data_IF_730438608782
#
_entry.id   IF_730438608782
#
_cell.length_a   1.000
_cell.length_b   1.000
_cell.length_c   1.000
_cell.angle_alpha   90.00
_cell.angle_beta   90.00
_cell.angle_gamma   90.00
#
_symmetry.space_group_name_H-M   'P 1'
#
loop_
_entity.id
_entity.type
_entity.pdbx_description
1 polymer ?
#
# COMPACT_ATOMS: atom_id res chain seq x y z
N UNK A 1 -6.40 2.67 -19.27
CA UNK A 1 -4.88 3.35 -19.07
C UNK A 1 -4.99 4.63 -18.51
N UNK A 2 -4.28 5.70 -17.89
CA UNK A 2 -4.32 6.64 -17.83
C UNK A 2 -3.12 7.25 -17.19
N UNK A 3 -2.77 8.43 -17.38
CA UNK A 3 -0.76 9.31 -17.08
C UNK A 3 -1.06 10.06 -16.06
N UNK A 4 -0.01 10.11 -14.65
CA UNK A 4 -0.03 10.78 -14.09
C UNK A 4 0.98 11.85 -14.10
N UNK A 5 1.44 13.41 -14.00
CA UNK A 5 1.38 14.31 -15.23
C UNK A 5 1.88 15.40 -13.64
N UNK A 6 2.73 16.18 -14.03
CA UNK A 6 3.02 17.15 -13.28
C UNK A 6 3.45 17.11 -11.82
N UNK A 7 4.55 16.43 -11.67
CA UNK A 7 4.98 15.57 -10.31
C UNK A 7 6.67 15.48 -10.59
N UNK A 8 6.98 15.78 -9.47
CA UNK A 8 8.44 14.91 -9.02
C UNK A 8 8.08 14.00 -8.57
N UNK A 9 9.02 13.07 -9.66
CA UNK A 9 8.79 11.53 -9.32
C UNK A 9 10.17 10.75 -9.05
N UNK A 10 10.10 10.11 -7.45
CA UNK A 10 11.17 9.31 -7.21
C UNK A 10 10.52 7.85 -7.69
N UNK A 11 11.57 7.35 -8.26
CA UNK A 11 11.41 5.98 -8.78
C UNK A 11 11.98 5.18 -7.72
N UNK A 12 13.32 5.61 -6.98
CA UNK A 12 13.32 4.40 -6.25
C UNK A 12 15.10 4.55 -6.41
N UNK A 13 15.43 5.28 -7.90
CA UNK A 13 16.53 4.74 -8.10
C UNK A 13 16.90 6.34 -8.31
N UNK A 14 15.86 7.51 -9.33
CA UNK A 14 16.28 8.38 -9.61
C UNK A 14 14.90 9.24 -9.13
N UNK A 15 15.45 10.93 -9.21
CA UNK A 15 14.39 11.77 -9.45
C UNK A 15 14.41 12.63 -10.61
N UNK A 16 13.23 12.23 -10.92
CA UNK A 16 13.11 12.70 -11.97
C UNK A 16 11.98 13.30 -12.49
N UNK A 17 11.96 15.14 -13.35
CA UNK A 17 11.37 15.88 -13.42
C UNK A 17 10.68 16.27 -14.82
N UNK A 18 9.82 16.54 -14.68
CA UNK A 18 8.98 16.92 -15.88
C UNK A 18 8.80 15.10 -17.23
N UNK A 19 8.43 14.47 -16.20
CA UNK A 19 7.92 12.79 -16.45
C UNK A 19 6.74 12.45 -16.15
N UNK A 20 6.45 11.69 -16.91
CA UNK A 20 4.76 10.93 -16.60
C UNK A 20 5.24 9.43 -16.28
N UNK A 21 4.23 9.51 -15.59
CA UNK A 21 3.87 7.52 -15.39
C UNK A 21 2.50 6.99 -16.01
N UNK A 22 2.24 6.32 -16.62
CA UNK A 22 1.35 5.55 -17.12
C UNK A 22 1.05 4.54 -16.72
N UNK A 23 -0.22 4.46 -16.17
CA UNK A 23 -0.93 3.27 -15.53
C UNK A 23 -1.79 2.71 -16.44
N UNK A 24 -1.73 1.27 -16.34
CA UNK A 24 -3.46 0.34 -16.79
C UNK A 24 -3.13 -0.82 -16.07
N UNK A 25 -4.83 -0.62 -15.62
CA UNK A 25 -4.93 -1.47 -14.47
C UNK A 25 -3.84 -1.23 -13.49
N UNK A 26 -3.78 -2.44 -12.81
CA UNK A 26 -2.64 -2.83 -11.50
C UNK A 26 -1.20 -2.26 -11.79
N UNK A 27 -1.05 -2.23 -12.98
CA UNK A 27 -0.03 -2.04 -14.02
C UNK A 27 0.95 -0.90 -13.99
N UNK A 28 2.34 -0.45 -13.49
CA UNK A 28 2.85 0.66 -13.90
C UNK A 28 3.56 0.31 -14.99
N UNK A 29 2.63 0.87 -16.41
CA UNK A 29 3.25 -0.21 -18.12
C UNK A 29 4.62 1.14 -18.48
N UNK A 30 4.88 2.45 -18.03
CA UNK A 30 5.70 3.24 -18.65
C UNK A 30 6.14 4.49 -17.79
N UNK A 31 7.60 4.87 -17.90
CA UNK A 31 8.00 6.12 -17.31
C UNK A 31 8.38 6.86 -18.56
N UNK A 32 8.19 8.12 -18.93
CA UNK A 32 8.57 8.68 -19.82
C UNK A 32 9.06 10.40 -19.78
N UNK A 33 9.54 11.13 -20.65
CA UNK A 33 8.87 12.33 -20.47
C UNK A 33 7.85 12.67 -20.94
N UNK A 34 7.35 14.10 -19.89
CA UNK A 34 5.82 14.47 -20.05
C UNK A 34 5.25 15.25 -21.89
N UNK A 35 6.71 15.40 -22.60
CA UNK A 35 6.65 16.06 -23.77
C UNK A 35 6.24 14.78 -24.92
N UNK A 36 6.94 13.87 -24.21
CA UNK A 36 6.32 12.27 -25.03
C UNK A 36 5.22 11.54 -25.19
N UNK A 37 4.30 11.96 -24.54
CA UNK A 37 2.52 11.94 -23.77
C UNK A 37 2.07 11.51 -25.27
N UNK A 38 1.07 10.44 -25.44
CA UNK A 38 -0.11 10.53 -26.62
C UNK A 38 -0.71 11.47 -26.33
N UNK A 39 -1.24 12.46 -26.83
CA UNK A 39 -2.43 13.49 -26.79
C UNK A 39 -3.88 12.91 -26.18
N UNK A 40 -3.67 12.10 -26.80
CA UNK A 40 -5.32 11.30 -26.33
C UNK A 40 -5.69 10.28 -24.56
N UNK A 41 -4.45 10.51 -24.19
CA UNK A 41 -4.08 9.64 -22.83
C UNK A 41 -5.05 10.39 -22.16
N UNK A 42 -5.61 10.19 -20.66
CA UNK A 42 -5.99 10.71 -20.03
C UNK A 42 -5.35 11.18 -18.89
N UNK A 43 -5.04 12.22 -18.55
CA UNK A 43 -4.50 12.89 -17.52
C UNK A 43 -4.32 13.38 -16.31
N UNK A 44 -4.18 12.64 -15.46
CA UNK A 44 -4.15 13.49 -13.72
C UNK A 44 -3.22 14.25 -13.84
N UNK A 45 -3.44 15.81 -13.38
CA UNK A 45 -2.70 16.67 -13.21
C UNK A 45 -2.62 16.65 -11.67
N UNK A 46 -0.86 16.26 -11.12
CA UNK A 46 -0.59 16.30 -9.48
C UNK A 46 -0.10 17.66 -9.22
N UNK A 47 -0.32 18.95 -10.08
CA UNK A 47 -0.51 20.05 -9.66
C UNK A 47 1.23 20.97 -8.57
N UNK A 48 2.23 19.92 -9.22
CA UNK A 48 3.60 19.76 -8.66
C UNK A 48 3.70 18.85 -7.39
N UNK A 49 3.21 18.39 -7.19
CA UNK A 49 3.21 17.12 -6.49
C UNK A 49 4.35 15.84 -6.23
N UNK A 50 5.15 15.36 -5.17
CA UNK A 50 5.75 14.17 -4.95
C UNK A 50 4.97 13.09 -5.43
N UNK A 51 5.63 12.49 -6.40
CA UNK A 51 5.27 11.07 -6.52
C UNK A 51 6.29 9.80 -6.06
N UNK A 52 5.94 8.28 -5.36
CA UNK A 52 6.93 7.93 -5.20
C UNK A 52 6.16 6.43 -4.72
N UNK A 53 6.70 5.23 -5.14
CA UNK A 53 6.08 4.07 -4.88
C UNK A 53 5.28 4.29 -3.19
N UNK A 54 3.87 3.85 -3.14
CA UNK A 54 3.30 3.72 -2.08
C UNK A 54 4.35 3.08 -0.76
N UNK A 55 4.09 3.64 0.46
CA UNK A 55 5.26 3.35 1.45
C UNK A 55 4.49 1.77 2.25
N UNK A 56 6.00 1.23 2.63
CA UNK A 56 5.21 -0.33 2.73
C UNK A 56 5.76 -0.50 4.46
N UNK A 57 5.18 -0.75 5.49
CA UNK A 57 5.31 -0.76 7.14
C UNK A 57 5.01 -1.99 7.16
N UNK A 58 6.63 -2.36 7.53
CA UNK A 58 6.59 -3.89 7.85
C UNK A 58 6.26 -4.48 9.21
N UNK A 59 5.72 -3.44 10.05
CA UNK A 59 5.50 -3.60 11.91
C UNK A 59 4.51 -2.76 11.96
N UNK A 60 3.22 -2.98 12.08
CA UNK A 60 2.04 -2.45 12.48
C UNK A 60 1.01 -2.86 13.14
N UNK A 61 0.86 -2.43 14.41
CA UNK A 61 0.37 -3.62 15.41
C UNK A 61 -1.52 -2.71 15.47
N UNK A 62 -1.89 -1.69 14.90
CA UNK A 62 -3.16 -0.81 14.62
C UNK A 62 -2.80 0.47 14.67
N UNK A 63 -3.83 0.80 13.63
CA UNK A 63 -3.76 2.25 13.18
C UNK A 63 -5.70 2.69 13.10
N UNK A 64 -6.06 3.45 12.65
CA UNK A 64 -7.22 4.20 12.48
C UNK A 64 -8.43 3.64 13.65
N UNK A 65 -7.88 3.28 14.72
CA UNK A 65 -8.94 3.47 15.77
C UNK A 65 -9.12 1.78 16.29
N UNK A 66 -7.95 0.68 15.59
CA UNK A 66 -8.15 -0.01 15.74
C UNK A 66 -6.81 -0.68 15.84
N UNK A 67 -7.23 -1.93 17.36
CA UNK A 67 -5.53 -2.85 17.09
C UNK A 67 -6.09 -3.89 17.03
N UNK A 68 -4.93 -4.61 16.24
CA UNK A 68 -4.82 -6.15 15.21
C UNK A 68 -5.06 -7.21 16.73
N UNK A 69 -4.47 -7.09 17.40
CA UNK A 69 -4.29 -7.68 19.23
C UNK A 69 -5.87 -7.76 19.80
N UNK A 70 -6.39 -6.47 19.67
CA UNK A 70 -7.70 -6.61 20.08
C UNK A 70 -9.14 -7.44 19.57
N UNK A 71 -9.28 -7.00 18.27
CA UNK A 71 -9.90 -7.84 17.31
C UNK A 71 -9.21 -8.47 16.07
N UNK A 72 -8.91 -9.55 16.07
CA UNK A 72 -8.02 -10.50 15.41
C UNK A 72 -9.43 -10.95 13.94
N UNK A 73 -9.38 -10.20 13.25
CA UNK A 73 -10.44 -10.65 12.54
C UNK A 73 -9.94 -9.74 10.62
N UNK A 74 -10.44 -10.10 9.82
CA UNK A 74 -9.94 -9.01 8.14
C UNK A 74 -10.72 -7.57 8.09
N UNK A 75 -12.20 -7.59 8.74
CA UNK A 75 -12.28 -6.15 8.77
C UNK A 75 -11.18 -5.33 9.35
N UNK A 76 -11.05 -5.83 11.05
CA UNK A 76 -9.70 -4.91 11.21
C UNK A 76 -8.66 -4.97 10.38
N UNK A 77 -8.32 -5.82 9.26
CA UNK A 77 -7.31 -5.65 8.72
C UNK A 77 -7.39 -4.06 7.34
N UNK A 78 -8.90 -4.46 7.25
CA UNK A 78 -9.66 -3.28 6.33
C UNK A 78 -9.75 -2.03 6.74
N UNK A 79 -9.87 -1.83 7.97
CA UNK A 79 -9.53 -0.40 8.52
C UNK A 79 -8.02 -0.12 9.00
N UNK A 80 -7.37 -0.93 9.49
CA UNK A 80 -6.24 -1.05 9.38
C UNK A 80 -5.54 0.12 7.91
N UNK A 81 -5.88 -0.64 6.62
CA UNK A 81 -5.51 -0.52 5.38
C UNK A 81 -6.06 0.96 4.88
N UNK A 82 -7.21 0.91 4.98
CA UNK A 82 -8.02 2.62 5.30
C UNK A 82 -7.68 3.75 5.92
N UNK A 83 -6.50 3.40 6.89
CA UNK A 83 -6.06 4.35 7.70
C UNK A 83 -4.90 5.12 7.12
N UNK A 84 -4.02 3.52 6.59
CA UNK A 84 -2.72 3.73 5.91
C UNK A 84 -2.73 4.51 4.78
N UNK A 85 -3.78 4.72 4.02
CA UNK A 85 -3.88 4.53 2.79
C UNK A 85 -3.73 6.58 3.02
N UNK A 86 -4.54 7.11 3.86
CA UNK A 86 -4.15 8.29 4.10
C UNK A 86 -3.01 9.14 4.79
N UNK A 87 -1.71 8.20 4.75
CA UNK A 87 -0.61 9.03 5.48
C UNK A 87 0.52 8.30 4.05
N UNK A 88 -0.39 8.10 3.10
CA UNK A 88 0.29 7.04 2.17
C UNK A 88 0.94 5.98 1.61
N UNK A 89 0.64 4.88 3.05
CA UNK A 89 1.19 3.56 3.43
C UNK A 89 -0.10 2.71 2.10
N UNK A 90 0.20 1.93 1.73
CA UNK A 90 -0.39 1.35 0.19
C UNK A 90 0.03 -0.27 0.85
N UNK A 91 1.18 -1.04 1.86
CA UNK A 91 0.68 -2.15 1.82
C UNK A 91 2.04 -2.26 3.63
N UNK A 92 1.47 -3.61 4.45
CA UNK A 92 1.60 -3.64 5.37
C UNK A 92 1.65 -4.59 5.72
N UNK A 93 2.41 -5.19 6.80
CA UNK A 93 2.60 -6.47 7.39
C UNK A 93 1.61 -6.00 9.23
N UNK A 94 0.33 -6.76 9.23
CA UNK A 94 -0.18 -6.86 10.41
C UNK A 94 0.66 -7.48 11.54
N UNK A 95 0.69 -6.85 12.72
CA UNK A 95 1.58 -7.22 13.66
C UNK A 95 0.96 -8.10 14.62
N UNK A 96 1.24 -9.26 15.09
CA UNK A 96 0.91 -9.77 16.05
C UNK A 96 1.85 -10.18 17.36
N UNK A 97 1.92 -9.57 18.07
CA UNK A 97 2.55 -9.58 19.70
C UNK A 97 2.47 -10.56 19.72
N UNK A 98 3.23 -11.03 20.96
CA UNK A 98 3.04 -12.41 22.13
C UNK A 98 1.68 -12.38 22.47
N UNK A 99 1.06 -13.28 22.01
CA UNK A 99 -0.28 -14.02 22.22
C UNK A 99 -0.66 -15.26 22.13
N UNK A 100 -2.09 -15.88 22.44
CA UNK A 100 -1.64 -17.03 22.47
C UNK A 100 -1.88 -17.94 21.21
N UNK A 101 -1.97 -19.23 21.23
CA UNK A 101 -1.39 -20.25 20.46
C UNK A 101 -3.20 -19.90 19.05
N UNK A 102 -4.67 -19.29 20.22
CA UNK A 102 -5.56 -19.97 19.42
C UNK A 102 -5.11 -18.29 18.81
N UNK A 103 -4.92 -17.20 19.33
CA UNK A 103 -4.41 -16.01 18.81
C UNK A 103 -3.95 -15.81 17.52
N UNK A 104 -2.93 -16.81 17.44
CA UNK A 104 -1.77 -16.93 16.27
C UNK A 104 -2.74 -17.72 15.05
N UNK A 105 -3.60 -18.51 15.38
CA UNK A 105 -4.60 -19.42 13.98
C UNK A 105 -5.76 -18.10 14.18
N UNK A 106 -6.06 -17.46 14.95
CA UNK A 106 -7.21 -16.67 14.19
C UNK A 106 -6.37 -15.55 13.30
N UNK A 107 -5.18 -15.23 13.51
CA UNK A 107 -4.15 -13.97 12.57
C UNK A 107 -4.07 -14.83 11.73
N UNK A 108 -3.95 -15.93 11.45
CA UNK A 108 -3.77 -16.66 9.99
C UNK A 108 -4.92 -17.14 9.58
N UNK A 109 -5.98 -16.93 9.87
CA UNK A 109 -7.46 -17.02 9.49
C UNK A 109 -7.99 -15.75 8.64
N UNK A 110 -7.47 -14.80 9.22
CA UNK A 110 -8.06 -13.69 9.61
C UNK A 110 -6.87 -12.96 7.95
N UNK A 111 -5.69 -13.36 7.66
CA UNK A 111 -4.97 -13.18 6.86
C UNK A 111 -5.26 -13.55 6.03
N UNK A 112 -5.10 -14.98 5.79
CA UNK A 112 -5.97 -15.73 4.26
C UNK A 112 -7.21 -14.97 3.70
N UNK A 113 -8.01 -14.41 4.58
CA UNK A 113 -9.54 -14.22 4.41
C UNK A 113 -9.02 -12.84 3.98
N UNK A 114 -8.31 -12.21 4.16
CA UNK A 114 -7.98 -10.47 3.70
C UNK A 114 -7.56 -10.79 2.20
N UNK A 115 -6.71 -11.53 2.07
CA UNK A 115 -5.51 -12.03 0.74
C UNK A 115 -6.03 -12.31 -0.06
N UNK A 116 -7.63 -12.70 0.04
CA UNK A 116 -8.27 -13.42 -0.91
C UNK A 116 -8.96 -12.37 -1.86
N UNK A 117 -8.92 -11.42 -1.17
CA UNK A 117 -9.85 -10.51 -1.23
C UNK A 117 -9.13 -9.12 -2.03
N UNK A 118 -8.15 -8.70 -1.35
CA UNK A 118 -6.75 -7.73 -1.58
C UNK A 118 -5.89 -8.03 -1.78
N UNK A 119 -5.37 -8.05 -3.00
CA UNK A 119 -3.82 -8.33 -3.40
C UNK A 119 -2.98 -7.12 -3.23
N UNK A 120 -1.56 -7.11 -2.78
CA UNK A 120 -1.17 -5.93 -2.68
C UNK A 120 -1.16 -5.63 -1.16
N UNK A 121 -1.91 -5.42 -0.26
CA UNK A 121 -2.50 -4.19 0.56
C UNK A 121 -1.13 -5.08 1.80
N UNK A 122 -2.61 -6.17 2.74
CA UNK A 122 -1.85 -7.07 3.44
C UNK A 122 -0.91 -7.87 2.74
N UNK A 123 0.30 -7.70 3.09
CA UNK A 123 1.76 -8.42 2.75
C UNK A 123 1.95 -9.94 3.08
N UNK A 124 1.76 -10.24 4.49
CA UNK A 124 1.39 -11.36 4.72
C UNK A 124 1.39 -11.26 6.82
N UNK A 125 1.52 -12.16 7.95
CA UNK A 125 1.75 -11.82 9.29
C UNK A 125 2.94 -11.79 9.73
N UNK A 126 3.33 -10.61 10.38
CA UNK A 126 3.95 -10.25 10.91
C UNK A 126 4.02 -10.54 12.74
N UNK A 127 4.76 -11.70 13.34
CA UNK A 127 4.12 -12.23 14.65
C UNK A 127 5.72 -11.80 14.91
N UNK A 128 5.42 -11.13 16.22
CA UNK A 128 5.99 -10.17 17.24
C UNK A 128 5.80 -11.37 18.13
N UNK A 129 7.12 -12.11 18.76
CA UNK A 129 6.94 -13.14 19.27
C UNK A 129 8.44 -12.84 20.67
N UNK A 130 8.22 -12.22 22.01
CA UNK A 130 8.88 -12.67 23.01
C UNK A 130 9.43 -13.67 23.55
N UNK A 131 10.15 -14.28 23.42
CA UNK A 131 10.66 -15.86 24.17
C UNK A 131 10.61 -15.55 25.60
#
# INVERSE_FOLDING_TARGET
MYALTNCTLFTGSDTLYQHAVIIDGDTIVKVCPQAELDSSIKTIDLEGANVSPGFIDLQLNGCGGVMFNDEINADTLQTMQAANQKSGCTSYLPTLITSSDEDMRAAITAQREFEAQYANQSLGLHLEAHT
#
